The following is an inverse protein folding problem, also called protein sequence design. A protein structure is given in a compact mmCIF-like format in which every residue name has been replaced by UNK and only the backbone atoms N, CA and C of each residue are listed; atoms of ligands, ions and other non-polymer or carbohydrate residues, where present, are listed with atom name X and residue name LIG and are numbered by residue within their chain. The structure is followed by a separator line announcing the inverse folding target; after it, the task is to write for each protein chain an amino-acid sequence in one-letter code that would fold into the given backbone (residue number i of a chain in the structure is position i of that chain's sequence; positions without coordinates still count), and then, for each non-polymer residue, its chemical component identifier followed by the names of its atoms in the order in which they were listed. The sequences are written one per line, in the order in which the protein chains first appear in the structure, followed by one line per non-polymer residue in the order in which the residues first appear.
data_IF_159269004277
#
_entry.id   IF_159269004277
#
_cell.length_a   1.000
_cell.length_b   1.000
_cell.length_c   1.000
_cell.angle_alpha   90.00
_cell.angle_beta   90.00
_cell.angle_gamma   90.00
#
_symmetry.space_group_name_H-M   'P 1'
#
loop_
_entity.id
_entity.type
_entity.pdbx_description
1 polymer ?
#
# COMPACT_ATOMS: atom_id res chain seq x y z
N UNK A 1 -44.65 15.60 24.93
CA UNK A 1 -44.44 15.53 23.21
C UNK A 1 -43.63 14.83 22.71
N UNK A 2 -44.18 13.34 22.03
CA UNK A 2 -43.42 12.24 22.04
C UNK A 2 -44.52 11.47 20.97
N UNK A 3 -45.28 11.93 19.78
CA UNK A 3 -46.55 11.49 19.11
C UNK A 3 -46.22 12.03 17.49
N UNK A 4 -44.90 12.49 17.14
CA UNK A 4 -44.57 12.84 15.63
C UNK A 4 -43.42 12.41 15.26
N UNK A 5 -42.51 11.46 16.06
CA UNK A 5 -41.47 11.09 15.16
C UNK A 5 -42.22 9.26 14.94
N UNK A 6 -43.37 8.91 15.63
CA UNK A 6 -43.28 7.35 14.96
C UNK A 6 -43.70 7.41 13.66
N UNK A 7 -44.91 8.73 13.44
CA UNK A 7 -45.33 8.37 12.38
C UNK A 7 -44.89 8.41 10.99
N UNK A 8 -43.59 9.27 11.22
CA UNK A 8 -42.97 9.55 9.61
C UNK A 8 -41.75 8.30 9.54
N UNK A 9 -41.91 7.26 10.30
CA UNK A 9 -41.12 5.96 9.79
C UNK A 9 -42.31 5.18 9.15
N UNK A 10 -43.48 4.86 9.62
CA UNK A 10 -44.51 4.11 8.95
C UNK A 10 -44.49 4.53 7.15
N UNK A 11 -44.67 5.88 7.50
CA UNK A 11 -45.29 6.43 5.98
C UNK A 11 -43.97 6.03 4.90
N UNK A 12 -42.29 6.21 5.12
CA UNK A 12 -41.53 5.90 4.56
C UNK A 12 -41.60 4.15 4.09
N UNK A 13 -42.05 3.08 4.88
CA UNK A 13 -41.97 1.64 4.29
C UNK A 13 -42.77 1.40 3.62
N UNK A 14 -43.65 2.78 3.04
CA UNK A 14 -44.97 2.03 2.53
C UNK A 14 -44.65 2.81 1.06
N UNK A 15 -44.17 3.41 1.26
CA UNK A 15 -43.38 4.28 -0.42
C UNK A 15 -42.55 3.13 -1.01
N UNK A 16 -41.71 2.36 -0.50
CA UNK A 16 -41.31 1.31 -0.59
C UNK A 16 -41.50 -0.08 -0.87
N UNK A 17 -42.55 -0.30 -0.40
CA UNK A 17 -43.10 -1.49 -0.78
C UNK A 17 -44.32 -0.77 -2.43
N UNK A 18 -44.54 0.08 -2.38
CA UNK A 18 -44.89 0.15 -3.68
C UNK A 18 -44.42 0.39 -4.78
N UNK A 19 -43.12 0.79 -4.64
CA UNK A 19 -42.15 0.95 -5.69
C UNK A 19 -41.76 -0.26 -6.25
N UNK A 20 -41.69 -1.33 -5.30
CA UNK A 20 -41.26 -3.01 -5.65
C UNK A 20 -42.40 -3.77 -6.17
N UNK A 21 -43.56 -2.89 -6.13
CA UNK A 21 -44.60 -4.27 -6.92
C UNK A 21 -44.69 -3.74 -8.46
N UNK A 22 -44.39 -2.61 -8.51
CA UNK A 22 -44.77 -1.62 -10.09
C UNK A 22 -43.22 -2.24 -10.73
N UNK A 23 -42.05 -2.50 -10.45
CA UNK A 23 -40.76 -3.09 -11.08
C UNK A 23 -41.07 -4.66 -11.28
N UNK A 24 -42.03 -5.28 -10.52
CA UNK A 24 -42.20 -6.96 -10.92
C UNK A 24 -43.34 -6.87 -11.82
N UNK A 25 -43.70 -5.57 -12.65
CA UNK A 25 -45.53 -6.37 -13.47
C UNK A 25 -44.40 -5.79 -14.74
N UNK A 26 -42.84 -5.12 -14.77
CA UNK A 26 -42.57 -4.44 -15.61
C UNK A 26 -41.67 -5.84 -16.64
N UNK A 27 -41.29 -6.48 -15.79
CA UNK A 27 -40.36 -8.23 -16.33
C UNK A 27 -40.60 -9.06 -17.49
N UNK A 28 -42.31 -8.83 -17.02
CA UNK A 28 -42.76 -9.99 -17.50
C UNK A 28 -43.39 -10.28 -19.13
N UNK A 29 -43.21 -9.09 -19.68
CA UNK A 29 -43.78 -8.75 -21.07
C UNK A 29 -42.70 -9.02 -22.45
N UNK A 30 -41.64 -9.12 -22.51
CA UNK A 30 -40.70 -9.39 -23.17
C UNK A 30 -39.75 -10.00 -23.83
N UNK A 31 -40.18 -11.70 -23.47
CA UNK A 31 -39.52 -13.08 -24.00
C UNK A 31 -40.60 -13.67 -24.03
N UNK A 32 -41.06 -13.70 -25.62
CA UNK A 32 -41.36 -14.60 -26.71
C UNK A 32 -40.73 -14.48 -27.75
N UNK A 33 -40.19 -15.26 -27.66
CA UNK A 33 -39.18 -15.56 -29.25
C UNK A 33 -39.16 -16.87 -29.76
N UNK A 34 -39.67 -17.63 -30.25
CA UNK A 34 -39.58 -19.06 -30.74
C UNK A 34 -38.49 -19.77 -31.38
N UNK A 35 -37.90 -20.35 -31.05
CA UNK A 35 -36.27 -20.85 -31.86
C UNK A 35 -36.79 -21.28 -33.06
N UNK A 36 -35.69 -21.06 -34.36
CA UNK A 36 -36.05 -20.68 -35.81
C UNK A 36 -35.40 -22.90 -35.98
N UNK A 37 -34.81 -23.72 -35.22
CA UNK A 37 -34.32 -25.08 -35.61
C UNK A 37 -36.07 -25.85 -35.99
N UNK A 38 -36.80 -25.52 -36.93
CA UNK A 38 -38.17 -26.55 -37.03
C UNK A 38 -37.67 -28.08 -37.87
N UNK A 39 -37.03 -28.32 -37.55
CA UNK A 39 -37.22 -30.44 -38.15
C UNK A 39 -37.34 -30.97 -36.70
N UNK A 40 -38.55 -31.58 -36.26
CA UNK A 40 -39.06 -32.61 -35.49
C UNK A 40 -38.44 -33.02 -34.40
N UNK A 41 -38.17 -32.44 -33.38
CA UNK A 41 -37.73 -32.76 -31.67
C UNK A 41 -37.93 -31.82 -30.73
N UNK A 42 -38.27 -32.38 -29.85
CA UNK A 42 -39.42 -31.61 -28.87
C UNK A 42 -38.32 -30.32 -27.82
N UNK A 43 -38.43 -29.26 -28.38
CA UNK A 43 -38.17 -28.22 -27.76
C UNK A 43 -38.52 -26.59 -28.16
N UNK A 44 -38.62 -25.96 -27.42
CA UNK A 44 -39.55 -24.56 -27.27
C UNK A 44 -37.98 -23.57 -27.58
N UNK A 45 -37.27 -23.63 -27.07
CA UNK A 45 -36.45 -22.32 -26.42
C UNK A 45 -34.71 -23.14 -26.92
N UNK A 46 -34.33 -21.72 -27.50
CA UNK A 46 -32.41 -22.25 -27.72
C UNK A 46 -31.90 -22.51 -26.76
N UNK A 47 -32.09 -22.18 -25.15
CA UNK A 47 -31.10 -22.42 -24.40
C UNK A 47 -31.64 -23.92 -23.61
N UNK A 48 -32.09 -24.63 -24.40
CA UNK A 48 -32.10 -26.19 -24.18
C UNK A 48 -30.87 -26.80 -24.23
N UNK A 49 -31.01 -27.34 -23.20
CA UNK A 49 -29.47 -28.57 -23.39
C UNK A 49 -29.28 -29.10 -24.48
N UNK A 50 -30.72 -29.78 -24.99
CA UNK A 50 -30.54 -30.53 -26.47
C UNK A 50 -30.46 -29.64 -27.79
N UNK A 51 -30.34 -28.48 -27.59
CA UNK A 51 -30.33 -27.42 -28.93
C UNK A 51 -28.84 -27.98 -29.21
N UNK A 52 -28.79 -28.18 -30.77
CA UNK A 52 -27.58 -28.28 -31.47
C UNK A 52 -26.93 -27.24 -31.10
N UNK A 53 -27.65 -26.24 -30.73
CA UNK A 53 -26.96 -24.48 -30.98
C UNK A 53 -26.56 -24.11 -29.36
N UNK A 54 -26.65 -25.06 -28.82
CA UNK A 54 -26.49 -25.03 -27.28
C UNK A 54 -24.98 -25.22 -27.15
N UNK A 55 -23.63 -24.14 -27.35
CA UNK A 55 -22.72 -24.50 -27.33
C UNK A 55 -22.61 -23.85 -25.91
N UNK A 56 -22.25 -24.90 -25.05
CA UNK A 56 -22.08 -24.35 -23.45
C UNK A 56 -21.03 -23.50 -23.42
N UNK A 57 -21.38 -22.34 -23.01
CA UNK A 57 -19.82 -21.22 -22.53
C UNK A 57 -19.00 -21.86 -21.99
N UNK A 58 -17.71 -22.61 -22.71
CA UNK A 58 -16.85 -23.10 -21.39
C UNK A 58 -16.68 -21.86 -20.55
N UNK A 59 -16.50 -21.82 -19.30
CA UNK A 59 -16.08 -20.71 -18.62
C UNK A 59 -14.93 -20.55 -18.57
N UNK A 60 -14.70 -19.24 -19.36
CA UNK A 60 -13.46 -18.80 -19.82
C UNK A 60 -13.10 -18.05 -17.80
N UNK A 61 -11.83 -18.29 -17.36
CA UNK A 61 -11.32 -18.09 -16.13
C UNK A 61 -10.82 -16.44 -16.23
N UNK A 62 -12.16 -16.66 -15.28
CA UNK A 62 -12.37 -14.96 -15.21
C UNK A 62 -10.72 -14.23 -14.92
N UNK A 63 -10.82 -12.84 -15.38
CA UNK A 63 -9.73 -12.56 -14.48
C UNK A 63 -10.21 -11.72 -13.30
N UNK A 64 -9.51 -12.50 -12.42
CA UNK A 64 -9.60 -11.40 -10.88
C UNK A 64 -8.60 -10.35 -11.08
N UNK A 65 -9.72 -9.17 -12.05
CA UNK A 65 -9.37 -7.76 -11.75
C UNK A 65 -10.63 -7.40 -11.07
N UNK A 66 -10.76 -7.75 -9.97
CA UNK A 66 -11.06 -6.84 -9.00
C UNK A 66 -10.08 -5.88 -8.13
N UNK A 67 -9.52 -4.81 -9.35
CA UNK A 67 -8.51 -3.67 -8.52
C UNK A 67 -9.37 -2.92 -7.75
N UNK A 68 -9.64 -3.74 -6.63
CA UNK A 68 -9.95 -3.00 -5.45
C UNK A 68 -9.32 -1.78 -5.36
N UNK A 69 -10.25 -1.00 -5.83
CA UNK A 69 -9.64 0.69 -5.85
C UNK A 69 -9.67 1.68 -4.69
N UNK A 70 -8.69 1.54 -4.23
CA UNK A 70 -8.41 1.89 -2.74
C UNK A 70 -8.69 3.07 -2.79
N UNK A 71 -10.19 4.15 -2.99
CA UNK A 71 -10.54 5.38 -2.51
C UNK A 71 -9.90 5.80 -1.27
N UNK A 72 -9.06 6.45 -1.36
CA UNK A 72 -8.42 7.14 0.03
C UNK A 72 -9.71 8.22 0.15
N UNK A 73 -10.16 8.42 1.57
CA UNK A 73 -11.13 9.86 1.49
C UNK A 73 -10.06 10.38 2.95
N UNK A 74 -9.29 11.54 2.12
CA UNK A 74 -9.07 12.41 3.12
C UNK A 74 -9.47 13.26 3.82
N UNK A 75 -9.94 13.33 5.12
CA UNK A 75 -11.00 14.59 5.89
C UNK A 75 -10.10 15.31 7.14
N UNK A 76 -9.98 16.39 6.89
CA UNK A 76 -8.92 16.70 8.29
C UNK A 76 -9.64 16.35 9.47
N UNK A 77 -8.52 16.17 10.20
CA UNK A 77 -8.90 16.20 11.89
C UNK A 77 -9.54 16.60 12.78
N UNK A 78 -9.57 18.16 12.52
CA UNK A 78 -10.32 19.15 12.70
C UNK A 78 -11.63 18.77 12.87
N UNK A 79 -12.25 18.74 11.51
CA UNK A 79 -13.33 17.94 10.75
C UNK A 79 -14.48 17.19 11.36
N UNK A 80 -13.46 15.91 11.53
CA UNK A 80 -14.05 14.81 12.41
C UNK A 80 -13.74 14.64 13.91
N UNK A 81 -12.90 15.10 14.48
CA UNK A 81 -12.42 15.21 16.04
C UNK A 81 -13.53 16.18 16.40
N UNK A 82 -14.66 16.49 17.01
CA UNK A 82 -15.63 17.22 18.12
C UNK A 82 -14.69 17.97 19.70
N UNK A 83 -13.33 17.26 19.62
CA UNK A 83 -12.81 17.52 21.14
C UNK A 83 -11.48 18.22 20.19
N UNK A 84 -11.75 19.87 21.10
CA UNK A 84 -10.23 20.68 20.25
C UNK A 84 -8.62 20.50 21.07
N UNK A 85 -8.99 19.78 22.14
CA UNK A 85 -7.64 19.18 23.19
C UNK A 85 -7.35 18.20 22.53
N UNK A 86 -8.16 17.50 22.53
CA UNK A 86 -7.48 15.76 21.56
C UNK A 86 -7.11 16.22 19.82
N UNK A 87 -7.77 17.21 19.00
CA UNK A 87 -7.44 17.46 18.16
C UNK A 87 -5.71 18.16 17.99
N UNK A 88 -5.30 18.79 18.98
CA UNK A 88 -4.02 19.77 19.59
C UNK A 88 -3.07 18.48 19.98
N UNK A 89 -3.53 17.76 20.83
CA UNK A 89 -2.63 16.63 21.61
C UNK A 89 -2.01 15.61 20.51
N UNK A 90 -3.45 15.03 19.55
CA UNK A 90 -2.64 14.85 18.07
C UNK A 90 -1.74 15.13 16.94
N UNK A 91 -2.10 16.61 16.99
CA UNK A 91 -1.24 17.55 16.02
C UNK A 91 0.17 17.23 16.89
N UNK A 92 0.34 17.36 17.95
CA UNK A 92 1.94 17.79 18.65
C UNK A 92 2.15 16.67 18.44
N UNK A 93 1.97 15.22 19.05
CA UNK A 93 2.58 14.02 19.15
C UNK A 93 2.62 13.58 17.44
N UNK A 94 2.02 13.88 16.16
CA UNK A 94 2.37 13.71 14.94
C UNK A 94 3.53 14.26 14.65
N UNK A 95 3.54 15.64 14.70
CA UNK A 95 4.69 16.66 14.68
C UNK A 95 6.14 15.94 15.43
N UNK A 96 5.56 15.77 16.77
CA UNK A 96 7.12 15.13 17.47
C UNK A 96 7.33 13.98 16.23
N UNK A 97 6.77 12.85 16.61
CA UNK A 97 6.73 11.68 16.23
C UNK A 97 7.73 11.85 14.62
N UNK A 98 7.09 12.59 13.68
CA UNK A 98 7.74 13.52 12.55
C UNK A 98 9.22 13.62 12.55
N UNK A 99 9.20 14.74 13.45
CA UNK A 99 10.64 15.25 13.57
C UNK A 99 11.71 14.17 14.03
N UNK A 100 11.54 12.87 14.88
CA UNK A 100 12.20 12.25 15.41
C UNK A 100 12.12 10.91 14.77
N UNK A 101 11.54 10.63 13.31
CA UNK A 101 11.48 9.59 12.29
C UNK A 101 12.15 10.59 11.40
N UNK A 102 12.79 11.58 11.14
CA UNK A 102 13.14 12.43 10.60
C UNK A 102 14.63 12.13 10.88
N UNK A 103 14.81 12.86 12.23
CA UNK A 103 16.38 12.41 12.93
C UNK A 103 16.99 11.57 12.86
N UNK A 104 15.65 10.31 13.52
CA UNK A 104 16.65 8.63 13.18
C UNK A 104 16.91 8.50 11.43
N UNK A 105 16.03 9.16 10.47
CA UNK A 105 16.48 8.66 9.29
C UNK A 105 17.54 8.74 8.70
N UNK A 106 17.84 10.30 9.14
CA UNK A 106 19.32 10.88 8.95
C UNK A 106 20.38 10.17 9.61
N UNK A 107 20.22 9.91 10.96
CA UNK A 107 21.31 9.09 11.21
C UNK A 107 21.67 7.43 10.91
N UNK A 108 20.37 6.79 10.59
CA UNK A 108 20.42 5.45 10.11
C UNK A 108 21.08 5.46 8.58
N UNK A 109 21.25 6.60 7.82
CA UNK A 109 21.51 6.50 6.63
C UNK A 109 23.07 6.85 7.24
N UNK A 110 23.43 7.65 8.09
CA UNK A 110 24.80 8.21 8.30
C UNK A 110 25.90 7.06 8.98
N UNK A 111 24.84 5.95 9.91
CA UNK A 111 25.46 4.75 10.09
C UNK A 111 25.76 3.93 9.05
N UNK A 112 24.51 3.51 8.17
CA UNK A 112 24.90 2.66 6.94
C UNK A 112 26.23 3.03 6.02
N UNK A 113 26.37 4.35 5.49
CA UNK A 113 27.75 5.29 4.94
C UNK A 113 28.81 5.09 5.92
N UNK A 114 29.30 4.88 6.95
CA UNK A 114 29.98 4.61 7.95
C UNK A 114 30.27 3.29 7.88
N UNK A 115 29.42 2.32 7.77
CA UNK A 115 30.18 0.89 7.69
C UNK A 115 30.37 0.83 6.42
N UNK A 116 29.83 1.03 5.52
CA UNK A 116 30.34 1.03 4.33
C UNK A 116 31.98 1.56 3.84
N UNK A 117 32.20 2.71 4.13
CA UNK A 117 33.49 3.19 4.48
C UNK A 117 34.33 2.73 5.20
N UNK A 118 33.97 1.71 6.00
CA UNK A 118 34.57 0.67 6.89
C UNK A 118 35.17 -0.62 6.49
N UNK A 119 33.86 -0.65 5.18
CA UNK A 119 34.23 -1.93 4.30
C UNK A 119 33.17 -3.63 5.86
N UNK A 120 32.77 -2.62 6.51
CA UNK A 120 32.07 -3.83 7.23
C UNK A 120 30.36 -4.34 6.65
N UNK A 121 29.71 -5.18 7.18
CA UNK A 121 28.42 -5.75 6.53
C UNK A 121 27.91 -4.72 7.15
N UNK A 122 26.51 -4.31 5.84
CA UNK A 122 25.01 -3.64 6.50
C UNK A 122 24.28 -4.52 7.21
N UNK A 123 23.54 -3.77 8.01
CA UNK A 123 22.87 -4.39 9.20
C UNK A 123 21.62 -5.01 8.52
N UNK A 124 20.99 -5.75 8.53
CA UNK A 124 19.65 -6.26 7.83
C UNK A 124 18.84 -5.48 8.44
N UNK A 125 17.59 -4.77 7.59
CA UNK A 125 16.66 -3.72 7.84
C UNK A 125 15.43 -4.19 8.49
N UNK A 126 15.38 -4.30 9.58
CA UNK A 126 14.51 -4.99 10.83
C UNK A 126 13.85 -3.86 11.71
N UNK A 127 13.34 -4.26 12.57
CA UNK A 127 12.28 -3.41 12.77
C UNK A 127 13.27 -3.42 14.41
N UNK A 128 13.86 -4.38 14.58
CA UNK A 128 14.97 -4.39 15.92
C UNK A 128 16.24 -3.72 15.66
N UNK A 129 16.57 -3.30 14.31
CA UNK A 129 17.51 -2.48 14.03
C UNK A 129 17.12 -0.97 14.48
N UNK A 130 15.86 -0.53 13.97
CA UNK A 130 15.60 0.69 13.71
C UNK A 130 14.29 1.31 15.47
N UNK A 131 14.29 -0.21 15.99
CA UNK A 131 14.00 0.26 17.32
C UNK A 131 15.60 0.75 18.40
N UNK A 132 16.06 -0.08 18.16
CA UNK A 132 17.47 0.27 18.72
C UNK A 132 18.25 1.13 18.49
N UNK A 133 18.26 2.08 17.05
CA UNK A 133 18.51 3.20 16.91
C UNK A 133 17.43 4.33 18.06
N UNK A 134 16.39 4.10 17.61
CA UNK A 134 14.87 4.97 18.27
C UNK A 134 15.19 5.50 19.63
N UNK A 135 15.61 4.16 20.58
CA UNK A 135 15.91 3.64 21.96
C UNK A 135 17.08 4.97 22.37
N UNK A 136 18.29 5.02 21.92
CA UNK A 136 19.06 5.83 21.60
C UNK A 136 18.85 7.31 21.75
N UNK A 137 17.81 7.96 21.22
CA UNK A 137 17.54 9.38 20.73
C UNK A 137 16.26 9.50 22.07
N UNK A 138 15.34 8.49 22.61
CA UNK A 138 14.61 8.21 23.11
C UNK A 138 15.37 8.85 24.85
N UNK A 139 16.72 8.43 24.47
CA UNK A 139 17.51 8.37 26.07
C UNK A 139 17.43 7.22 27.03
N UNK A 140 16.51 5.86 26.12
CA UNK A 140 16.56 4.17 26.48
C UNK A 140 17.75 3.85 25.62
N UNK A 141 18.63 3.74 25.21
CA UNK A 141 19.61 3.10 24.86
C UNK A 141 20.22 2.32 25.27
N UNK A 142 20.44 1.76 26.62
CA UNK A 142 20.39 0.79 27.10
C UNK A 142 21.00 -0.52 26.37
N UNK A 143 19.75 -0.83 25.37
CA UNK A 143 19.61 -1.94 24.92
C UNK A 143 20.19 -1.68 23.19
N UNK A 144 20.69 -0.81 23.06
CA UNK A 144 21.36 -0.08 21.72
C UNK A 144 23.05 -1.09 21.78
N UNK A 145 23.40 -1.97 20.70
CA UNK A 145 24.82 -2.38 20.23
C UNK A 145 25.82 -1.30 20.48
N UNK A 146 26.97 -1.82 21.32
CA UNK A 146 28.17 -1.01 21.45
C UNK A 146 28.61 -0.24 20.01
N UNK A 147 28.30 -0.75 18.96
CA UNK A 147 28.97 -0.52 17.26
C UNK A 147 27.64 0.81 17.46
N UNK A 148 26.45 0.56 17.42
CA UNK A 148 25.66 1.47 17.22
C UNK A 148 25.85 2.91 18.30
N UNK A 149 26.10 2.98 19.42
CA UNK A 149 25.99 3.58 20.20
C UNK A 149 27.35 4.65 20.02
N UNK A 150 28.56 3.72 19.81
CA UNK A 150 29.98 4.47 19.24
C UNK A 150 29.66 5.75 17.85
N UNK A 151 28.41 4.68 17.10
CA UNK A 151 28.70 5.65 15.63
C UNK A 151 27.65 7.15 15.90
N UNK A 152 26.60 6.76 17.11
CA UNK A 152 25.67 7.84 17.54
C UNK A 152 26.61 8.84 18.21
N UNK A 153 27.33 8.59 19.27
CA UNK A 153 28.16 9.35 19.46
C UNK A 153 29.10 10.46 18.08
N UNK A 154 29.87 9.66 17.33
CA UNK A 154 30.42 10.25 16.34
C UNK A 154 29.33 11.36 15.94
N UNK A 155 28.56 10.58 15.56
CA UNK A 155 27.71 11.18 14.65
C UNK A 155 26.96 12.89 15.33
N UNK A 156 26.93 12.84 16.69
CA UNK A 156 26.34 13.82 17.35
C UNK A 156 27.69 14.75 17.31
N UNK A 157 29.05 14.56 17.43
CA UNK A 157 30.50 15.25 17.33
C UNK A 157 30.09 16.05 16.09
N UNK A 158 29.72 15.27 14.72
CA UNK A 158 30.63 16.09 13.61
C UNK A 158 29.16 16.70 13.25
N UNK A 159 28.21 16.11 13.33
CA UNK A 159 27.05 17.43 13.30
C UNK A 159 26.44 18.71 14.25
N UNK A 160 27.88 18.30 15.79
CA UNK A 160 27.36 20.00 16.79
C UNK A 160 26.01 19.14 16.98
N UNK A 161 25.47 18.09 17.44
CA UNK A 161 24.09 17.67 18.23
C UNK A 161 24.24 17.54 19.65
N UNK A 162 23.75 18.45 20.72
CA UNK A 162 24.01 18.51 21.88
C UNK A 162 22.72 18.19 22.49
N UNK A 163 23.35 17.87 23.93
CA UNK A 163 21.81 16.67 24.68
C UNK A 163 20.57 17.44 24.70
N UNK A 164 21.13 18.72 24.78
CA UNK A 164 19.03 19.79 24.45
C UNK A 164 18.30 19.34 22.88
N UNK A 165 19.31 19.18 22.38
CA UNK A 165 18.75 18.65 20.89
C UNK A 165 18.51 17.03 21.24
N UNK A 166 19.01 16.39 21.81
CA UNK A 166 18.29 15.12 22.23
C UNK A 166 17.02 15.15 23.24
N UNK A 167 17.00 15.78 24.33
CA UNK A 167 16.10 15.91 25.02
C UNK A 167 14.71 16.33 24.32
N UNK A 168 14.45 17.45 23.55
CA UNK A 168 13.41 17.42 22.64
C UNK A 168 12.78 15.75 22.08
N UNK A 169 13.37 14.92 21.90
CA UNK A 169 13.20 13.50 21.40
C UNK A 169 12.31 12.42 22.57
N UNK A 170 12.37 13.08 23.97
CA UNK A 170 12.65 12.32 25.07
C UNK A 170 11.28 11.87 24.94
N UNK A 171 10.94 10.66 24.48
CA UNK A 171 9.54 10.25 24.36
C UNK A 171 8.53 9.88 25.86
N UNK A 172 8.49 10.78 26.76
CA UNK A 172 7.80 10.68 27.81
C UNK A 172 6.63 10.90 27.89
N UNK A 173 6.30 8.97 27.94
CA UNK A 173 4.45 8.91 27.72
C UNK A 173 4.38 8.11 26.50
N UNK A 174 4.96 8.66 25.13
CA UNK A 174 4.19 8.07 23.89
C UNK A 174 4.93 6.71 23.42
N UNK A 175 5.39 6.01 24.24
CA UNK A 175 7.09 4.92 23.49
C UNK A 175 6.41 3.80 22.74
N UNK A 176 5.33 3.56 23.26
CA UNK A 176 4.54 2.76 22.12
C UNK A 176 4.20 2.97 20.84
N UNK A 177 3.67 4.40 20.56
CA UNK A 177 3.65 4.76 19.32
C UNK A 177 4.73 4.84 18.90
N UNK A 178 5.47 5.59 19.15
CA UNK A 178 7.38 5.06 18.65
C UNK A 178 7.93 3.76 18.09
N UNK A 179 7.32 3.06 19.39
CA UNK A 179 7.68 1.27 18.74
C UNK A 179 6.87 0.97 17.50
N UNK A 180 5.37 1.29 17.26
CA UNK A 180 4.68 1.08 16.51
C UNK A 180 5.11 1.64 14.92
N UNK A 181 5.57 2.80 14.89
CA UNK A 181 6.26 3.69 14.18
C UNK A 181 7.53 2.90 13.13
N UNK A 182 8.20 2.20 14.28
CA UNK A 182 9.45 1.83 13.92
C UNK A 182 8.58 0.68 12.62
N UNK A 183 7.61 -0.03 12.96
CA UNK A 183 7.23 -1.17 12.38
C UNK A 183 7.20 -0.91 10.86
N UNK A 184 5.98 0.46 10.55
CA UNK A 184 5.94 1.09 9.62
C UNK A 184 6.99 1.60 9.05
N UNK A 185 8.16 2.42 9.78
CA UNK A 185 9.23 2.73 9.21
C UNK A 185 10.25 1.33 8.22
N UNK A 186 10.57 0.63 9.16
CA UNK A 186 10.84 -0.45 9.26
C UNK A 186 10.18 -0.71 7.15
N UNK A 187 8.95 -1.17 6.76
CA UNK A 187 8.11 -1.28 6.03
C UNK A 187 8.34 -0.79 4.66
N UNK A 188 8.22 0.76 5.39
CA UNK A 188 8.79 2.08 4.37
C UNK A 188 9.80 2.03 3.64
N UNK A 189 10.96 2.16 4.24
CA UNK A 189 12.36 1.41 4.20
C UNK A 189 12.66 0.17 3.07
N UNK A 190 12.06 -1.09 3.54
CA UNK A 190 12.27 -2.43 2.80
C UNK A 190 11.20 -2.14 1.31
N UNK A 191 10.10 -1.11 1.43
CA UNK A 191 9.46 -1.12 -0.09
C UNK A 191 10.20 0.11 -0.96
N UNK A 192 10.62 0.85 -0.38
CA UNK A 192 11.53 1.59 -0.90
C UNK A 192 13.40 1.62 -1.54
N UNK A 193 13.53 0.30 -0.73
CA UNK A 193 15.21 0.01 -1.27
C UNK A 193 14.71 -1.11 -2.68
N UNK A 194 13.64 -2.02 -2.27
CA UNK A 194 12.92 -3.14 -3.41
C UNK A 194 12.57 -2.42 -4.67
N UNK A 195 11.58 -1.10 -4.43
CA UNK A 195 11.11 -0.32 -5.45
C UNK A 195 12.56 0.15 -6.07
N UNK A 196 13.00 1.02 -5.42
CA UNK A 196 14.26 1.30 -6.23
C UNK A 196 15.47 0.83 -7.00
N UNK A 197 16.16 -0.62 -6.43
CA UNK A 197 16.22 -1.58 -6.51
C UNK A 197 16.21 -2.21 -7.86
N UNK A 198 14.55 -2.50 -8.07
CA UNK A 198 13.64 -3.18 -9.27
C UNK A 198 13.89 -1.75 -10.10
N UNK A 199 13.76 -0.24 -9.92
CA UNK A 199 13.80 0.30 -11.08
C UNK A 199 15.44 0.55 -11.92
N UNK A 200 16.37 0.86 -10.38
CA UNK A 200 17.47 0.47 -11.38
C UNK A 200 18.19 -0.25 -11.44
N UNK A 201 17.72 -1.82 -11.58
CA UNK A 201 17.96 -3.18 -11.96
C UNK A 201 17.82 -3.03 -13.52
N UNK A 202 16.08 -2.72 -13.54
CA UNK A 202 15.58 -2.62 -15.13
C UNK A 202 15.82 -1.62 -16.18
N UNK A 203 16.77 -0.29 -15.78
CA UNK A 203 17.01 0.63 -16.16
C UNK A 203 18.47 -0.04 -16.37
N UNK A 204 19.21 -0.72 -15.99
CA UNK A 204 20.77 -0.81 -15.90
C UNK A 204 20.55 -2.34 -17.00
N UNK A 205 19.93 -3.23 -16.91
CA UNK A 205 19.76 -4.13 -17.80
C UNK A 205 18.98 -3.45 -19.09
N UNK A 206 18.34 -2.36 -19.23
CA UNK A 206 17.54 -1.93 -20.48
C UNK A 206 19.20 -1.53 -21.32
N UNK A 207 19.96 -0.50 -20.36
CA UNK A 207 20.95 0.21 -20.84
C UNK A 207 22.04 -0.64 -20.98
N UNK A 208 22.08 -2.28 -20.89
CA UNK A 208 23.02 -3.15 -21.46
C UNK A 208 23.01 -4.05 -22.29
N UNK A 209 21.69 -4.33 -22.69
CA UNK A 209 20.91 -5.13 -23.84
C UNK A 209 21.32 -4.54 -25.38
N UNK A 210 21.57 -3.65 -25.47
CA UNK A 210 22.37 -2.63 -26.92
C UNK A 210 23.65 -3.14 -26.91
N UNK A 211 24.23 -3.45 -25.90
CA UNK A 211 26.06 -3.40 -25.96
C UNK A 211 26.16 -5.22 -26.07
N UNK A 212 27.29 -4.88 -27.22
CA UNK A 212 27.79 -6.11 -28.12
C UNK A 212 28.94 -6.81 -26.83
N UNK A 213 29.34 -6.40 -25.61
CA UNK A 213 30.15 -6.60 -24.79
C UNK A 213 29.22 -6.71 -23.70
N UNK A 214 27.73 -6.97 -23.50
CA UNK A 214 27.31 -7.54 -22.51
C UNK A 214 26.84 -8.98 -22.39
N UNK A 215 26.83 -9.70 -21.68
CA UNK A 215 26.37 -10.59 -21.59
C UNK A 215 24.95 -11.42 -22.32
N UNK A 216 24.24 -9.84 -21.98
CA UNK A 216 22.61 -9.38 -22.40
C UNK A 216 22.33 -9.47 -23.89
N UNK A 217 23.49 -9.00 -24.61
CA UNK A 217 23.25 -8.70 -25.96
C UNK A 217 22.03 -9.62 -26.54
N UNK A 218 21.35 -8.63 -27.30
CA UNK A 218 20.18 -9.08 -27.82
C UNK A 218 19.69 -8.52 -29.33
N UNK A 219 21.12 -8.11 -30.25
CA UNK A 219 20.77 -7.78 -31.14
C UNK A 219 20.55 -6.37 -31.49
N UNK A 220 21.33 -5.69 -32.26
CA UNK A 220 20.65 -4.22 -32.80
C UNK A 220 19.90 -3.77 -33.20
N UNK A 221 18.82 -4.60 -33.56
CA UNK A 221 17.64 -4.60 -34.36
C UNK A 221 15.98 -4.37 -33.23
N UNK A 222 15.89 -4.54 -32.36
CA UNK A 222 15.36 -4.49 -31.06
C UNK A 222 15.19 -2.85 -31.13
N UNK A 223 13.96 -2.25 -31.19
CA UNK A 223 13.51 -0.98 -30.94
C UNK A 223 13.12 -1.02 -29.04
N UNK A 224 13.68 0.34 -28.40
CA UNK A 224 13.31 0.82 -27.26
C UNK A 224 12.21 0.17 -26.35
N UNK A 225 10.70 0.12 -27.17
CA UNK A 225 9.95 -0.41 -26.85
C UNK A 225 9.84 -2.12 -27.00
N UNK A 226 10.27 -2.70 -27.38
CA UNK A 226 10.55 -4.22 -27.55
C UNK A 226 11.17 -4.34 -26.05
N UNK A 227 12.53 -3.58 -26.32
CA UNK A 227 13.24 -4.01 -24.83
C UNK A 227 12.64 -3.81 -23.82
N UNK A 228 12.17 -3.13 -22.96
CA UNK A 228 11.42 -2.99 -22.15
C UNK A 228 10.37 -4.48 -21.40
N UNK A 229 9.63 -5.09 -22.54
CA UNK A 229 8.66 -6.26 -21.76
C UNK A 229 10.52 -7.47 -21.58
N UNK A 230 11.36 -7.46 -22.38
CA UNK A 230 12.59 -8.22 -22.21
C UNK A 230 13.30 -8.02 -21.13
N UNK A 231 13.56 -6.68 -20.93
CA UNK A 231 14.21 -6.39 -19.25
C UNK A 231 13.37 -7.15 -18.48
N UNK A 232 11.96 -6.78 -18.01
CA UNK A 232 10.90 -7.36 -16.89
C UNK A 232 11.73 -8.98 -17.03
N UNK A 233 11.52 -9.80 -18.04
CA UNK A 233 11.40 -11.31 -17.89
C UNK A 233 12.74 -11.48 -17.61
N UNK A 234 14.12 -10.64 -17.54
CA UNK A 234 15.17 -10.77 -17.33
C UNK A 234 15.55 -10.81 -15.73
N UNK A 235 14.92 -9.79 -15.55
CA UNK A 235 14.65 -9.37 -13.55
C UNK A 235 13.83 -10.34 -13.31
N UNK A 236 12.86 -11.36 -13.69
CA UNK A 236 11.96 -12.18 -12.89
C UNK A 236 13.15 -13.32 -12.95
#
# INVERSE_FOLDING_TARGET
MATKKHQGKIDKIEVLKKEREKNKVTSNKQNQATCPSFDGTDHSHSSSKLCSMNKSKTKLPKPKDNVEKTFVIKIPLADTCRCPKLVTLTQEVADHITQLVYAVSIFANYYSLKLLENGEELPVVTQNLFYNILSIFASQGKHASDGIKKSFKTFCESTSFTQPDLDKYSSKGYITTVSSMTKQYETLVRNYVCSTYEDQTLKHILNVLPKKTSPYFCGDNLTAKQRKPLTKQIFQ
#
